data_IF_927962006254
#
_entry.id   IF_927962006254
#
_cell.length_a   1.000
_cell.length_b   1.000
_cell.length_c   1.000
_cell.angle_alpha   90.00
_cell.angle_beta   90.00
_cell.angle_gamma   90.00
#
_symmetry.space_group_name_H-M   'P 1'
#
loop_
_entity.id
_entity.type
_entity.pdbx_description
1 polymer ?
#
# COMPACT_ATOMS: atom_id res chain seq x y z
N UNK A 1 -6.82 -28.90 -10.33
CA UNK A 1 -7.52 -27.70 -11.00
C UNK A 1 -8.10 -26.53 -10.01
N UNK A 2 -9.40 -27.01 -9.04
CA UNK A 2 -9.99 -26.67 -7.81
C UNK A 2 -8.55 -25.82 -7.03
N UNK A 3 -7.82 -26.34 -6.75
CA UNK A 3 -6.48 -25.70 -5.68
C UNK A 3 -6.08 -24.60 -6.21
N UNK A 4 -5.79 -24.65 -7.66
CA UNK A 4 -5.00 -23.55 -8.01
C UNK A 4 -5.70 -22.56 -8.08
N UNK A 5 -7.53 -22.78 -7.78
CA UNK A 5 -8.13 -21.82 -7.79
C UNK A 5 -8.23 -20.83 -5.98
N UNK A 6 -8.06 -21.62 -5.58
CA UNK A 6 -8.10 -21.52 -4.32
C UNK A 6 -6.73 -20.70 -3.78
N UNK A 7 -5.54 -21.32 -4.37
CA UNK A 7 -4.47 -20.87 -3.97
C UNK A 7 -4.13 -19.04 -4.54
N UNK A 8 -4.86 -18.65 -5.32
CA UNK A 8 -4.61 -17.33 -6.32
C UNK A 8 -6.58 -16.73 -5.91
N UNK A 9 -7.61 -17.12 -4.68
CA UNK A 9 -8.29 -16.78 -4.57
C UNK A 9 -8.37 -14.89 -4.47
N UNK A 10 -7.29 -14.16 -3.92
CA UNK A 10 -7.38 -13.02 -3.47
C UNK A 10 -6.94 -12.36 -5.28
N UNK A 11 -6.29 -12.51 -6.02
CA UNK A 11 -6.32 -11.77 -7.76
C UNK A 11 -7.51 -12.17 -8.02
N UNK A 12 -8.73 -13.17 -8.13
CA UNK A 12 -9.74 -13.40 -8.52
C UNK A 12 -10.43 -12.30 -8.13
N UNK A 13 -10.75 -11.73 -7.30
CA UNK A 13 -11.64 -11.38 -6.21
C UNK A 13 -11.10 -10.13 -6.63
N UNK A 14 -9.98 -9.68 -6.68
CA UNK A 14 -9.45 -8.18 -7.17
C UNK A 14 -9.62 -8.04 -8.44
N UNK A 15 -9.54 -9.06 -9.69
CA UNK A 15 -10.11 -9.28 -11.10
C UNK A 15 -11.37 -8.78 -11.13
N UNK A 16 -12.58 -9.20 -10.26
CA UNK A 16 -13.99 -8.95 -10.21
C UNK A 16 -14.52 -7.68 -9.85
N UNK A 17 -13.47 -7.01 -8.63
CA UNK A 17 -13.43 -5.93 -8.31
C UNK A 17 -12.98 -4.70 -9.28
N UNK A 18 -11.87 -5.24 -10.24
CA UNK A 18 -11.50 -4.23 -10.91
C UNK A 18 -12.99 -3.98 -12.09
N UNK A 19 -13.06 -5.39 -12.52
CA UNK A 19 -14.37 -4.99 -13.83
C UNK A 19 -15.69 -4.34 -13.23
N UNK A 20 -15.64 -4.60 -11.84
CA UNK A 20 -17.04 -3.96 -11.08
C UNK A 20 -16.63 -2.34 -11.18
N UNK A 21 -15.39 -1.99 -11.09
CA UNK A 21 -15.64 -0.63 -11.00
C UNK A 21 -15.47 0.25 -12.03
N UNK A 22 -14.64 -0.57 -13.45
CA UNK A 22 -14.93 -0.65 -14.44
C UNK A 22 -16.12 -0.15 -15.05
N UNK A 23 -16.85 -1.07 -14.82
CA UNK A 23 -18.44 -1.25 -15.19
C UNK A 23 -18.99 -0.48 -14.80
N UNK A 24 -19.48 0.14 -13.88
CA UNK A 24 -19.97 1.35 -13.26
C UNK A 24 -19.53 2.56 -13.78
N UNK A 25 -18.03 2.51 -13.60
CA UNK A 25 -17.35 4.22 -14.64
C UNK A 25 -18.37 4.67 -16.02
N UNK A 26 -18.56 2.90 -16.93
CA UNK A 26 -18.80 2.90 -18.14
C UNK A 26 -20.41 2.80 -18.30
N UNK A 27 -20.98 2.73 -16.95
CA UNK A 27 -22.85 2.73 -17.57
C UNK A 27 -23.24 3.80 -16.78
N UNK A 28 -22.76 4.05 -15.89
CA UNK A 28 -23.28 5.83 -14.98
C UNK A 28 -23.63 6.67 -15.94
N UNK A 29 -24.92 7.54 -15.99
CA UNK A 29 -25.64 8.61 -16.87
C UNK A 29 -25.03 9.40 -15.97
N UNK A 30 -25.12 9.71 -14.58
CA UNK A 30 -24.56 10.81 -13.67
C UNK A 30 -23.40 10.30 -13.15
N UNK A 31 -22.85 11.86 -13.36
CA UNK A 31 -21.33 12.09 -13.32
C UNK A 31 -21.14 11.40 -11.93
N UNK A 32 -21.67 12.10 -10.47
CA UNK A 32 -20.95 11.34 -9.41
C UNK A 32 -20.99 9.89 -9.48
N UNK A 33 -21.96 8.78 -9.52
CA UNK A 33 -21.26 7.42 -9.99
C UNK A 33 -20.96 7.16 -11.25
N UNK A 34 -20.25 7.51 -11.89
CA UNK A 34 -19.03 7.71 -12.59
C UNK A 34 -17.61 7.71 -11.60
N UNK A 35 -17.54 8.91 -10.90
CA UNK A 35 -16.81 9.10 -10.07
C UNK A 35 -16.20 8.14 -8.72
N UNK A 36 -17.36 7.51 -8.39
CA UNK A 36 -17.33 6.45 -7.41
C UNK A 36 -17.30 5.05 -8.01
N UNK A 37 -17.57 4.96 -9.18
CA UNK A 37 -16.55 3.84 -10.09
C UNK A 37 -15.40 4.06 -10.17
N UNK A 38 -14.71 5.33 -10.43
CA UNK A 38 -13.65 5.24 -11.08
C UNK A 38 -12.52 5.33 -9.42
N UNK A 39 -13.10 5.72 -8.75
CA UNK A 39 -12.46 5.14 -7.49
C UNK A 39 -12.21 3.57 -6.93
N UNK A 40 -13.38 3.30 -7.05
CA UNK A 40 -13.45 1.55 -6.57
C UNK A 40 -12.46 0.78 -7.72
N UNK A 41 -12.31 1.39 -9.04
CA UNK A 41 -11.37 0.82 -9.94
C UNK A 41 -9.84 1.26 -9.54
N UNK A 42 -9.61 2.93 -8.82
CA UNK A 42 -8.30 2.70 -8.85
C UNK A 42 -7.89 2.01 -7.12
N UNK A 43 -8.98 1.79 -6.34
CA UNK A 43 -8.62 1.48 -4.81
C UNK A 43 -8.69 -0.14 -5.40
N UNK A 44 -9.07 -0.83 -6.37
CA UNK A 44 -8.74 -2.71 -6.87
C UNK A 44 -7.20 -2.35 -7.63
N UNK A 45 -6.66 -1.73 -8.03
CA UNK A 45 -5.40 -1.24 -9.03
C UNK A 45 -4.55 -1.66 -7.45
N UNK A 46 -4.99 -1.16 -6.06
CA UNK A 46 -3.58 -0.81 -5.18
C UNK A 46 -3.77 -2.23 -4.71
N UNK A 47 -5.45 -2.78 -4.47
CA UNK A 47 -4.97 -3.99 -3.58
C UNK A 47 -4.12 -5.09 -4.93
N UNK A 48 -4.33 -4.91 -6.04
CA UNK A 48 -3.40 -5.66 -7.00
C UNK A 48 -2.24 -5.37 -6.45
N UNK A 49 -1.60 -4.26 -6.92
CA UNK A 49 -0.22 -4.32 -6.20
C UNK A 49 0.03 -4.54 -5.45
N UNK A 50 -0.82 -4.33 -3.81
CA UNK A 50 0.00 -4.85 -2.58
C UNK A 50 0.28 -6.14 -2.82
N UNK A 51 -0.74 -7.38 -3.57
CA UNK A 51 -0.97 -8.43 -3.32
C UNK A 51 0.52 -9.15 -4.27
N UNK A 52 0.64 -8.01 -5.37
CA UNK A 52 1.88 -8.90 -6.05
C UNK A 52 3.26 -8.22 -5.72
N UNK A 53 3.17 -7.06 -4.24
CA UNK A 53 4.57 -6.99 -3.29
C UNK A 53 4.64 -8.10 -1.70
N UNK A 54 3.38 -8.75 -1.38
CA UNK A 54 3.36 -9.61 -0.06
C UNK A 54 3.68 -10.73 -0.81
N UNK A 55 5.02 -11.11 0.41
CA UNK A 55 5.57 -12.03 0.48
C UNK A 55 5.43 -12.95 1.54
N UNK A 56 4.99 -14.25 2.15
CA UNK A 56 4.61 -15.01 2.98
C UNK A 56 6.07 -15.25 3.94
N UNK A 57 5.43 -14.66 5.02
CA UNK A 57 6.41 -14.34 6.23
C UNK A 57 7.22 -13.02 5.91
N UNK A 58 6.80 -12.08 5.78
CA UNK A 58 7.64 -11.36 4.97
C UNK A 58 6.99 -9.95 6.00
N UNK A 59 7.96 -9.16 7.13
CA UNK A 59 7.49 -8.07 7.37
C UNK A 59 7.71 -6.71 6.94
N UNK A 60 7.29 -5.88 7.48
CA UNK A 60 7.33 -4.26 6.30
C UNK A 60 8.71 -3.95 6.42
N UNK A 61 8.97 -3.85 4.99
CA UNK A 61 10.10 -2.66 4.32
C UNK A 61 10.57 -1.82 5.40
N UNK A 62 11.37 -1.97 6.74
CA UNK A 62 11.34 -0.82 7.48
C UNK A 62 12.61 -1.47 8.54
N UNK A 63 13.94 -1.09 8.20
CA UNK A 63 14.40 -1.78 9.36
C UNK A 63 13.99 -1.59 10.55
N UNK A 64 14.62 -2.41 11.63
CA UNK A 64 14.79 -2.32 12.83
C UNK A 64 16.31 -2.98 13.71
N UNK A 65 16.69 -2.10 15.11
CA UNK A 65 17.52 -2.11 15.72
C UNK A 65 18.98 -2.81 15.15
N UNK A 66 18.43 -4.00 15.29
CA UNK A 66 19.30 -5.12 14.77
C UNK A 66 20.27 -5.11 13.24
N UNK A 67 19.22 -4.97 12.41
CA UNK A 67 19.18 -4.86 10.88
C UNK A 67 20.03 -3.18 10.65
N UNK A 68 19.70 -2.08 11.63
CA UNK A 68 20.48 -1.23 11.20
C UNK A 68 21.96 -1.39 11.22
N UNK A 69 22.62 -0.86 10.22
CA UNK A 69 24.41 -0.26 9.90
C UNK A 69 24.80 0.56 10.97
N UNK A 70 25.65 -0.23 12.20
CA UNK A 70 26.40 0.78 12.98
C UNK A 70 27.24 1.16 12.52
N UNK A 71 27.82 1.46 11.36
CA UNK A 71 28.99 1.99 11.18
C UNK A 71 28.42 3.64 10.77
N UNK A 72 27.11 4.17 11.01
CA UNK A 72 27.04 5.53 10.56
C UNK A 72 26.59 6.20 11.62
N UNK A 73 27.93 7.09 13.02
CA UNK A 73 27.53 7.66 13.69
C UNK A 73 26.65 7.55 15.13
N UNK A 74 27.27 6.64 16.10
CA UNK A 74 26.80 6.50 17.40
C UNK A 74 27.19 8.05 18.07
N UNK A 75 26.64 9.33 17.62
CA UNK A 75 27.11 9.82 18.35
C UNK A 75 26.05 10.60 19.36
N UNK A 76 24.95 10.35 18.99
CA UNK A 76 23.44 11.48 19.57
C UNK A 76 22.75 10.02 19.73
N UNK A 77 22.63 10.07 21.27
CA UNK A 77 21.33 9.42 22.23
C UNK A 77 21.83 9.16 23.25
N UNK A 78 22.83 9.76 24.03
CA UNK A 78 23.06 9.09 25.46
C UNK A 78 21.43 9.79 26.21
N UNK A 79 21.32 8.61 26.65
CA UNK A 79 20.25 8.55 28.19
C UNK A 79 19.26 9.46 28.06
N UNK A 80 17.65 8.04 27.97
CA UNK A 80 16.93 8.75 29.30
C UNK A 80 15.91 7.78 29.17
N UNK A 81 15.42 6.93 30.05
CA UNK A 81 14.18 5.93 30.37
C UNK A 81 14.69 5.40 31.45
N UNK A 82 15.10 5.88 32.16
CA UNK A 82 14.94 4.71 33.90
C UNK A 82 13.03 4.65 33.95
N UNK A 83 12.26 3.83 34.55
CA UNK A 83 11.09 3.95 35.33
C UNK A 83 9.99 2.81 34.70
N UNK A 84 10.25 1.78 34.42
CA UNK A 84 8.87 0.86 34.77
C UNK A 84 9.40 -0.27 35.78
N UNK A 85 8.92 -0.01 37.08
CA UNK A 85 8.72 -0.89 38.27
C UNK A 85 7.67 -1.76 38.47
N UNK A 86 7.25 -3.00 37.98
CA UNK A 86 5.88 -3.54 37.89
C UNK A 86 6.56 -5.10 37.75
N UNK A 87 5.98 -5.92 38.58
CA UNK A 87 5.58 -5.83 39.97
C UNK A 87 5.81 -7.36 40.39
N UNK A 88 6.10 -7.96 41.59
CA UNK A 88 6.39 -9.24 42.31
C UNK A 88 5.69 -10.56 41.86
N UNK A 89 6.50 -11.60 42.12
CA UNK A 89 6.25 -12.97 42.12
C UNK A 89 5.37 -13.75 41.25
N UNK A 90 6.03 -14.66 40.69
CA UNK A 90 5.63 -16.55 40.97
C UNK A 90 6.90 -17.25 40.35
N UNK A 91 6.68 -18.56 41.53
CA UNK A 91 7.90 -19.30 41.92
C UNK A 91 8.55 -20.12 40.46
N UNK A 92 9.74 -20.63 41.09
CA UNK A 92 10.71 -21.70 40.51
C UNK A 92 10.15 -22.53 39.91
N UNK A 93 11.21 -23.47 38.78
CA UNK A 93 11.22 -24.50 38.24
C UNK A 93 11.15 -23.95 36.71
N UNK A 94 11.99 -24.11 35.66
CA UNK A 94 12.73 -24.78 35.14
C UNK A 94 13.70 -24.52 34.45
N UNK A 95 14.77 -25.16 34.11
CA UNK A 95 15.85 -25.53 33.05
C UNK A 95 16.29 -24.84 32.15
N UNK A 96 17.43 -24.07 33.33
CA UNK A 96 18.90 -23.21 32.37
C UNK A 96 19.32 -24.18 31.75
N UNK A 97 19.24 -24.36 30.32
CA UNK A 97 19.83 -24.83 29.30
C UNK A 97 21.19 -24.15 28.92
N UNK A 98 22.21 -24.71 29.68
CA UNK A 98 23.91 -24.26 29.30
C UNK A 98 24.13 -24.83 27.66
N UNK A 99 24.21 -23.62 26.61
CA UNK A 99 24.98 -23.55 25.54
C UNK A 99 26.26 -23.09 26.17
N UNK A 100 27.06 -24.22 25.86
CA UNK A 100 28.80 -23.82 26.06
C UNK A 100 29.12 -23.08 24.66
N UNK A 101 29.77 -22.25 25.72
CA UNK A 101 30.36 -21.69 24.64
C UNK A 101 31.34 -22.20 24.45
N UNK A 102 31.46 -22.67 23.27
CA UNK A 102 32.53 -23.31 22.06
C UNK A 102 32.69 -21.95 21.30
N UNK A 103 33.98 -21.59 21.24
CA UNK A 103 34.80 -20.33 20.60
C UNK A 103 35.75 -21.36 19.59
N UNK A 104 35.77 -20.66 18.20
CA UNK A 104 36.56 -21.53 17.54
C UNK A 104 38.30 -21.32 18.01
N UNK A 105 39.62 -22.00 16.85
CA UNK A 105 40.56 -21.75 17.19
C UNK A 105 41.11 -20.23 16.97
N UNK A 106 40.12 -19.43 16.47
CA UNK A 106 40.57 -17.98 16.27
C UNK A 106 39.91 -17.22 17.48
N UNK A 107 39.07 -17.33 18.52
CA UNK A 107 38.14 -17.19 19.34
C UNK A 107 36.66 -16.77 19.51
N UNK A 108 36.69 -16.60 18.45
CA UNK A 108 35.18 -16.28 17.25
C UNK A 108 34.15 -17.21 18.84
N UNK A 109 32.60 -16.51 18.98
CA UNK A 109 31.39 -17.18 19.39
C UNK A 109 30.86 -17.77 17.95
N UNK A 110 30.61 -19.32 18.69
CA UNK A 110 29.87 -20.22 17.56
C UNK A 110 28.30 -19.77 17.75
N UNK A 111 27.99 -19.15 17.17
CA UNK A 111 26.24 -18.79 17.03
C UNK A 111 25.63 -19.67 16.06
N UNK A 112 24.23 -20.69 16.03
CA UNK A 112 23.84 -21.71 15.43
C UNK A 112 24.16 -22.19 14.36
N UNK A 113 25.50 -23.07 14.04
CA UNK A 113 26.27 -23.36 12.53
C UNK A 113 26.58 -22.77 11.65
N UNK A 114 27.22 -21.76 11.81
CA UNK A 114 27.33 -20.44 10.60
C UNK A 114 28.89 -20.10 11.09
N UNK A 115 29.56 -20.46 10.56
CA UNK A 115 30.71 -19.38 10.98
C UNK A 115 30.90 -18.18 9.72
N UNK A 116 30.64 -16.78 11.02
CA UNK A 116 30.42 -15.87 10.75
C UNK A 116 31.68 -14.83 9.61
N UNK A 117 31.78 -14.44 8.85
CA UNK A 117 33.14 -13.95 8.05
C UNK A 117 33.47 -12.21 8.08
N UNK A 118 32.42 -11.37 8.78
CA UNK A 118 31.99 -10.25 7.90
C UNK A 118 32.61 -9.91 6.75
N UNK A 119 32.30 -8.67 6.04
CA UNK A 119 31.53 -7.30 6.78
C UNK A 119 31.01 -6.57 5.38
N UNK A 120 30.27 -5.51 5.86
CA UNK A 120 29.77 -4.81 4.20
C UNK A 120 29.35 -5.27 3.45
N UNK A 121 28.24 -5.55 3.18
CA UNK A 121 27.08 -6.05 2.38
C UNK A 121 26.73 -7.26 1.75
N UNK A 122 26.54 -8.32 3.31
CA UNK A 122 26.02 -9.73 2.95
C UNK A 122 26.07 -10.58 4.24
N UNK A 123 25.00 -9.91 5.16
CA UNK A 123 24.23 -10.87 6.20
C UNK A 123 22.66 -11.16 5.84
N UNK A 124 22.77 -11.96 6.08
CA UNK A 124 21.13 -12.45 5.34
C UNK A 124 20.06 -11.83 6.48
N UNK A 125 19.03 -11.41 6.10
CA UNK A 125 17.94 -10.85 7.03
C UNK A 125 17.28 -11.50 7.81
N UNK A 126 17.47 -11.64 9.26
CA UNK A 126 17.35 -11.73 10.12
C UNK A 126 15.29 -12.27 9.84
N UNK A 127 15.09 -11.25 9.28
CA UNK A 127 13.60 -10.66 8.95
C UNK A 127 13.75 -10.56 7.42
N UNK A 128 12.68 -11.68 7.25
CA UNK A 128 12.28 -11.22 5.47
C UNK A 128 11.25 -10.08 5.66
N UNK A 129 11.65 -9.26 4.23
CA UNK A 129 10.99 -8.55 4.42
C UNK A 129 10.21 -8.32 3.05
N UNK A 130 8.48 -7.57 3.07
CA UNK A 130 8.06 -7.41 2.06
C UNK A 130 8.79 -6.51 1.01
N UNK A 131 8.01 -6.63 -0.68
CA UNK A 131 9.05 -6.28 -1.57
C UNK A 131 9.08 -4.48 -1.17
N UNK A 132 9.96 -3.78 -1.09
CA UNK A 132 9.59 -2.10 -1.30
C UNK A 132 8.80 -1.19 -2.22
N UNK A 133 9.25 -1.77 -3.49
CA UNK A 133 8.32 -1.52 -4.53
C UNK A 133 7.08 -0.81 -4.90
N UNK A 134 6.86 -1.82 -4.76
CA UNK A 134 4.49 -1.56 -4.37
C UNK A 134 4.31 -0.67 -3.40
N UNK A 135 5.03 -1.25 -2.42
CA UNK A 135 4.80 -0.20 -1.35
C UNK A 135 4.99 1.46 -1.52
N UNK A 136 6.31 1.57 -2.23
CA UNK A 136 6.44 3.02 -2.57
C UNK A 136 5.59 3.59 -4.12
N UNK A 137 5.33 2.92 -4.81
CA UNK A 137 4.36 3.10 -5.68
C UNK A 137 2.93 2.97 -5.53
N UNK A 138 2.20 2.21 -4.74
CA UNK A 138 0.85 2.98 -4.00
C UNK A 138 0.74 3.96 -3.51
N UNK A 139 2.29 4.19 -2.12
CA UNK A 139 1.82 5.87 -1.42
C UNK A 139 1.50 6.91 -2.56
N UNK A 140 2.45 7.04 -3.96
CA UNK A 140 2.33 8.27 -4.47
C UNK A 140 1.04 7.83 -5.41
N UNK A 141 0.62 6.75 -5.85
CA UNK A 141 -0.57 6.24 -6.53
C UNK A 141 -2.07 7.04 -5.42
N UNK A 142 -2.04 6.37 -4.48
CA UNK A 142 -3.01 7.59 -3.26
C UNK A 142 -3.18 8.57 -3.58
N UNK A 143 -2.17 9.50 -3.31
CA UNK A 143 -1.99 10.62 -3.43
C UNK A 143 -2.53 11.29 -4.36
N UNK A 144 -2.29 10.89 -6.07
CA UNK A 144 -2.32 11.43 -7.50
C UNK A 144 -3.90 11.53 -7.27
N UNK A 145 -4.67 9.68 -6.65
CA UNK A 145 -5.97 9.45 -7.04
C UNK A 145 -6.77 10.44 -6.02
N UNK A 146 -6.37 10.43 -4.49
CA UNK A 146 -7.04 11.48 -3.81
C UNK A 146 -7.09 12.85 -4.78
N UNK A 147 -6.16 13.57 -5.00
CA UNK A 147 -5.99 14.84 -5.95
C UNK A 147 -6.95 14.87 -6.83
N UNK A 148 -6.51 13.45 -8.00
CA UNK A 148 -7.56 13.51 -9.55
C UNK A 148 -9.06 13.54 -9.21
N UNK A 149 -9.87 12.58 -7.64
CA UNK A 149 -11.03 12.59 -7.50
C UNK A 149 -11.35 13.97 -6.76
N UNK A 150 -10.51 14.69 -5.96
CA UNK A 150 -11.06 15.87 -5.95
C UNK A 150 -11.27 17.21 -6.58
N UNK A 151 -10.60 17.08 -8.07
CA UNK A 151 -10.72 18.07 -8.84
C UNK A 151 -12.33 17.36 -9.98
N UNK A 152 -11.82 15.95 -9.97
CA UNK A 152 -13.31 15.12 -10.52
C UNK A 152 -14.89 15.78 -10.20
N UNK A 153 -14.34 15.95 -8.86
CA UNK A 153 -15.65 16.06 -7.71
C UNK A 153 -15.69 17.86 -7.71
N UNK A 154 -14.82 18.12 -8.10
CA UNK A 154 -14.85 20.18 -8.37
C UNK A 154 -15.55 20.40 -9.77
N UNK A 155 -14.86 19.50 -10.76
CA UNK A 155 -15.88 19.74 -12.12
C UNK A 155 -17.18 19.51 -12.14
N UNK A 156 -17.23 18.14 -11.25
CA UNK A 156 -18.64 18.04 -11.41
C UNK A 156 -19.92 19.20 -10.81
N UNK A 157 -19.29 19.34 -9.38
CA UNK A 157 -19.70 20.39 -8.60
C UNK A 157 -20.03 21.77 -9.85
N UNK A 158 -18.94 22.47 -10.17
CA UNK A 158 -18.72 23.40 -11.50
C UNK A 158 -20.13 23.29 -12.64
N UNK A 159 -19.98 21.81 -13.83
CA UNK A 159 -21.03 21.59 -14.11
C UNK A 159 -22.53 21.62 -13.34
N UNK A 160 -22.68 20.94 -12.70
CA UNK A 160 -23.84 21.17 -11.73
C UNK A 160 -24.36 23.08 -11.42
N UNK A 161 -23.78 23.52 -11.29
CA UNK A 161 -23.60 25.09 -10.92
C UNK A 161 -24.20 25.69 -12.57
N UNK A 162 -23.16 25.33 -13.23
CA UNK A 162 -23.54 25.99 -15.03
C UNK A 162 -25.02 25.56 -15.54
N UNK A 163 -24.84 24.14 -15.51
CA UNK A 163 -26.21 22.99 -16.05
C UNK A 163 -27.48 23.38 -15.30
N UNK A 164 -27.40 22.83 -13.92
CA UNK A 164 -28.42 22.69 -13.11
C UNK A 164 -28.54 21.58 -12.98
N UNK A 165 -27.92 20.52 -13.98
CA UNK A 165 -27.76 19.28 -13.46
C UNK A 165 -26.80 18.02 -13.50
N UNK A 166 -26.96 17.18 -13.15
CA UNK A 166 -25.61 16.05 -12.91
C UNK A 166 -25.66 14.78 -13.67
N UNK A 167 -26.68 14.99 -14.48
CA UNK A 167 -26.77 13.53 -15.75
C UNK A 167 -26.49 14.40 -17.36
N UNK A 168 -25.38 13.06 -17.94
CA UNK A 168 -24.56 13.46 -18.72
C UNK A 168 -25.56 13.52 -19.89
N UNK A 169 -26.74 13.07 -20.21
CA UNK A 169 -27.46 12.76 -21.01
C UNK A 169 -28.09 14.79 -21.25
N UNK A 170 -28.43 15.38 -20.40
CA UNK A 170 -29.36 16.19 -20.28
C UNK A 170 -28.04 17.32 -20.82
N UNK A 171 -27.10 17.13 -20.44
CA UNK A 171 -25.52 18.16 -19.99
C UNK A 171 -25.46 18.22 -21.86
N UNK A 172 -25.27 17.05 -22.35
CA UNK A 172 -25.24 16.81 -23.70
C UNK A 172 -26.07 17.56 -24.51
N UNK A 173 -27.51 17.43 -24.30
CA UNK A 173 -28.97 17.75 -24.54
C UNK A 173 -28.81 19.24 -24.72
N UNK A 174 -28.24 20.26 -23.39
CA UNK A 174 -28.13 21.38 -23.35
C UNK A 174 -27.04 21.78 -24.25
N UNK A 175 -26.14 21.67 -24.51
CA UNK A 175 -25.03 21.94 -25.35
C UNK A 175 -25.24 21.63 -27.41
N UNK A 176 -26.36 20.70 -27.28
CA UNK A 176 -26.64 20.49 -28.69
C UNK A 176 -27.72 22.08 -29.09
N UNK A 177 -28.76 22.28 -27.91
CA UNK A 177 -29.28 22.78 -28.57
C UNK A 177 -28.87 24.71 -28.56
N UNK A 178 -27.71 24.62 -27.14
CA UNK A 178 -26.98 26.05 -27.68
C UNK A 178 -26.22 25.74 -29.03
N UNK A 179 -25.84 25.02 -29.72
CA UNK A 179 -25.04 24.95 -31.06
C UNK A 179 -26.14 25.16 -32.30
N UNK A 180 -27.04 24.44 -31.87
CA UNK A 180 -28.23 25.15 -33.08
C UNK A 180 -28.69 26.52 -32.76
N UNK A 181 -28.82 26.64 -31.60
CA UNK A 181 -29.35 28.69 -31.92
C UNK A 181 -28.18 29.34 -32.36
N UNK A 182 -26.82 29.31 -31.83
CA UNK A 182 -25.85 29.80 -32.46
C UNK A 182 -25.63 29.59 -34.08
N UNK A 183 -26.06 28.55 -34.82
CA UNK A 183 -25.75 28.64 -35.91
C UNK A 183 -27.10 29.30 -36.48
N UNK A 184 -28.18 29.01 -36.07
CA UNK A 184 -29.79 29.60 -36.48
C UNK A 184 -29.52 31.35 -36.78
N UNK A 185 -28.49 31.99 -35.52
CA UNK A 185 -28.82 33.51 -35.44
C UNK A 185 -27.41 33.68 -37.07
N UNK A 186 -26.64 32.83 -36.40
CA UNK A 186 -25.57 33.36 -37.85
C UNK A 186 -26.35 33.41 -39.21
N UNK A 187 -26.66 32.02 -39.74
CA UNK A 187 -27.94 32.09 -40.94
C UNK A 187 -28.77 32.99 -41.15
N UNK A 188 -29.34 33.96 -40.52
CA UNK A 188 -30.45 34.73 -40.34
C UNK A 188 -30.20 35.94 -40.63
#
# INVERSE_FOLDING_TARGET
>A
MAEFIFERYNYWAIIILMMVGLYVTFQAGNMIKRLIGLSVFQTSVFLFYITLGKINGGSAPILFGRDYPKDYGDDHGGGHGADAVHGAGHGAAEGAHGAASGVDELGRPFIDGIIDPNHIGGQPLQEVYSNPLPHVLILTAIVVGVATLAVGLAIVVRIRESYGTIEMDEVREADIQHAETESSAETA
#
